data_IF_274156756653
#
_entry.id   IF_274156756653
#
_cell.length_a   1.000
_cell.length_b   1.000
_cell.length_c   1.000
_cell.angle_alpha   90.00
_cell.angle_beta   90.00
_cell.angle_gamma   90.00
#
_symmetry.space_group_name_H-M   'P 1'
#
loop_
_entity.id
_entity.type
_entity.pdbx_description
1 polymer ?
#
# COMPACT_ATOMS: atom_id res chain seq x y z
N UNK A 1 18.36 18.84 -16.20
CA UNK A 1 19.46 18.50 -15.21
C UNK A 1 18.28 17.82 -14.04
N UNK A 2 17.93 16.63 -14.43
CA UNK A 2 17.03 15.13 -13.49
C UNK A 2 18.27 14.80 -13.38
N UNK A 3 18.68 14.53 -12.17
CA UNK A 3 19.31 13.65 -11.32
C UNK A 3 18.52 12.85 -10.95
N UNK A 4 17.71 11.97 -11.46
CA UNK A 4 17.02 10.58 -10.64
C UNK A 4 18.39 10.17 -10.24
N UNK A 5 18.10 9.93 -8.80
CA UNK A 5 19.01 9.00 -8.11
C UNK A 5 19.54 7.49 -8.75
N UNK A 6 20.47 7.33 -9.18
CA UNK A 6 20.52 5.83 -9.27
C UNK A 6 20.23 4.89 -8.82
N UNK A 7 19.65 3.97 -9.39
CA UNK A 7 19.32 2.97 -8.88
C UNK A 7 19.85 1.72 -7.96
N UNK A 8 20.97 1.90 -7.81
CA UNK A 8 22.02 0.92 -8.24
C UNK A 8 22.97 1.59 -6.91
N UNK A 9 22.90 2.95 -6.86
CA UNK A 9 23.39 3.99 -5.39
C UNK A 9 22.19 3.29 -4.30
N UNK A 10 21.05 3.59 -4.57
CA UNK A 10 19.99 3.00 -3.46
C UNK A 10 20.00 2.02 -3.26
N UNK A 11 20.16 0.42 -4.03
CA UNK A 11 19.97 -0.54 -3.39
C UNK A 11 21.20 -1.02 -2.59
N UNK A 12 22.54 -0.11 -3.14
CA UNK A 12 23.74 -0.64 -2.16
C UNK A 12 23.20 -0.08 -0.85
N UNK A 13 22.59 0.90 -0.54
CA UNK A 13 22.16 1.94 0.42
C UNK A 13 21.41 1.12 1.45
N UNK A 14 20.43 0.10 0.62
CA UNK A 14 19.83 -0.57 1.33
C UNK A 14 20.37 -1.69 1.91
N UNK A 15 21.15 -2.48 1.04
CA UNK A 15 22.23 -3.65 1.57
C UNK A 15 23.23 -2.96 2.77
N UNK A 16 23.37 -1.86 2.47
CA UNK A 16 24.21 -1.41 4.01
C UNK A 16 23.47 -1.38 5.15
N UNK A 17 22.12 -1.17 5.41
CA UNK A 17 21.52 -1.29 5.94
C UNK A 17 21.44 -2.72 6.58
N UNK A 18 20.97 -3.43 6.40
CA UNK A 18 20.72 -5.05 6.54
C UNK A 18 22.00 -5.03 7.13
N UNK A 19 23.10 -4.91 6.68
CA UNK A 19 24.25 -5.02 7.03
C UNK A 19 25.14 -4.56 8.36
N UNK A 20 24.63 -3.14 8.79
CA UNK A 20 24.98 -2.87 9.91
C UNK A 20 24.22 -2.75 10.80
N UNK A 21 23.29 -3.15 11.11
CA UNK A 21 21.66 -3.15 11.99
C UNK A 21 20.26 -3.74 11.18
N UNK A 22 19.88 -4.15 12.06
CA UNK A 22 18.19 -4.44 12.22
C UNK A 22 17.55 -3.82 12.24
N UNK A 23 16.27 -3.48 10.66
CA UNK A 23 15.35 -2.58 10.49
C UNK A 23 14.31 -2.97 11.35
N UNK A 24 14.11 -3.96 12.32
CA UNK A 24 13.37 -4.77 13.29
C UNK A 24 13.48 -4.16 14.84
N UNK A 25 14.73 -3.68 14.81
CA UNK A 25 14.94 -3.04 16.33
C UNK A 25 15.51 -1.98 16.31
N UNK A 26 16.19 -1.32 15.28
CA UNK A 26 16.47 0.16 15.30
C UNK A 26 15.39 0.90 14.33
N UNK A 27 14.56 2.46 15.35
CA UNK A 27 13.95 2.79 14.52
C UNK A 27 14.25 3.27 13.69
N UNK A 28 16.07 4.19 13.75
CA UNK A 28 16.57 5.12 12.70
C UNK A 28 16.67 4.06 11.25
N UNK A 29 17.48 3.39 11.36
CA UNK A 29 17.50 1.99 10.29
C UNK A 29 16.21 1.95 9.59
N UNK A 30 15.20 1.80 10.08
CA UNK A 30 13.50 1.36 9.97
C UNK A 30 13.07 2.99 8.99
N UNK A 31 13.51 3.89 9.55
CA UNK A 31 12.71 5.34 9.17
C UNK A 31 14.01 4.99 7.65
N UNK A 32 15.69 4.93 8.03
CA UNK A 32 16.25 5.23 6.59
C UNK A 32 15.79 3.99 5.45
N UNK A 33 15.63 2.89 5.89
CA UNK A 33 15.16 2.01 4.69
C UNK A 33 14.21 2.59 4.30
N UNK A 34 13.15 2.89 4.89
CA UNK A 34 11.89 3.25 4.76
C UNK A 34 12.20 4.81 3.22
N UNK A 35 12.61 5.45 3.64
CA UNK A 35 13.52 6.53 2.65
C UNK A 35 14.23 6.25 1.61
N UNK A 36 14.44 5.38 1.89
CA UNK A 36 15.88 4.90 0.34
C UNK A 36 14.77 3.65 -0.38
N UNK A 37 13.53 2.81 -0.06
CA UNK A 37 13.03 1.88 -0.39
C UNK A 37 11.34 3.18 -1.48
N UNK A 38 11.14 3.65 -0.76
CA UNK A 38 10.34 4.67 -1.42
C UNK A 38 11.11 5.43 -2.47
N UNK A 39 12.42 6.08 -2.72
CA UNK A 39 13.25 6.50 -3.75
C UNK A 39 13.61 6.01 -4.74
N UNK A 40 13.81 4.31 -4.15
CA UNK A 40 14.00 3.40 -5.22
C UNK A 40 12.96 3.16 -6.08
N UNK A 41 11.85 2.65 -5.50
CA UNK A 41 10.18 2.44 -6.07
C UNK A 41 10.04 4.39 -7.07
N UNK A 42 10.35 5.49 -7.13
CA UNK A 42 10.14 6.39 -7.74
C UNK A 42 11.42 6.92 -8.55
N UNK A 43 12.48 5.86 -8.78
CA UNK A 43 13.38 5.77 -9.74
C UNK A 43 13.33 4.85 -10.47
N UNK A 44 12.40 3.62 -10.32
CA UNK A 44 12.29 2.40 -11.09
C UNK A 44 11.29 2.95 -11.55
N UNK A 45 9.92 3.17 -11.17
CA UNK A 45 8.71 2.89 -12.05
C UNK A 45 8.68 4.07 -12.89
N UNK A 46 7.92 3.81 -13.77
CA UNK A 46 7.78 4.46 -15.24
C UNK A 46 7.02 6.11 -14.80
N UNK A 47 7.27 7.10 -15.89
CA UNK A 47 6.55 7.90 -15.18
C UNK A 47 4.86 8.18 -15.85
N UNK A 48 4.34 7.11 -16.23
CA UNK A 48 2.93 6.87 -16.62
C UNK A 48 2.58 6.16 -15.41
N UNK A 49 2.94 4.94 -14.69
CA UNK A 49 2.53 4.26 -13.84
C UNK A 49 2.18 5.47 -12.58
N UNK A 50 3.81 6.40 -12.01
CA UNK A 50 3.59 7.52 -10.82
C UNK A 50 2.51 8.27 -11.53
N UNK A 51 1.99 8.47 -12.95
CA UNK A 51 1.06 9.66 -13.36
C UNK A 51 -0.41 8.73 -12.56
N UNK A 52 -0.33 7.65 -12.51
CA UNK A 52 -1.76 6.82 -12.55
C UNK A 52 -2.06 6.84 -11.05
N UNK A 53 -1.25 6.31 -10.15
CA UNK A 53 -0.86 6.44 -9.26
C UNK A 53 -1.59 8.19 -8.31
N UNK A 54 -0.76 8.75 -8.65
CA UNK A 54 -1.26 10.57 -8.35
C UNK A 54 -2.53 10.61 -8.52
N UNK A 55 -3.41 10.13 -9.92
CA UNK A 55 -4.09 10.86 -10.52
C UNK A 55 -5.52 9.47 -9.67
N UNK A 56 -5.63 8.35 -8.68
CA UNK A 56 -5.92 8.04 -8.08
C UNK A 56 -5.84 8.11 -6.68
N UNK A 57 -4.68 8.90 -5.95
CA UNK A 57 -4.89 9.00 -4.95
C UNK A 57 -5.78 9.38 -3.61
N UNK A 58 -6.41 10.28 -4.54
CA UNK A 58 -7.10 10.88 -3.96
C UNK A 58 -8.60 9.41 -3.28
N UNK A 59 -8.72 8.38 -4.08
CA UNK A 59 -9.39 7.40 -3.96
C UNK A 59 -9.30 6.50 -2.83
N UNK A 60 -8.16 6.49 -2.16
CA UNK A 60 -7.90 6.06 -0.62
C UNK A 60 -8.20 6.30 0.14
N UNK A 61 -8.17 7.85 0.32
CA UNK A 61 -8.96 8.72 1.83
C UNK A 61 -10.07 8.67 1.39
N UNK A 62 -11.15 8.65 0.66
CA UNK A 62 -12.17 8.81 0.15
C UNK A 62 -13.08 7.36 0.17
N UNK A 63 -11.82 6.17 -0.07
CA UNK A 63 -12.41 5.49 0.07
C UNK A 63 -12.60 4.30 1.37
N UNK A 64 -11.79 4.91 2.45
CA UNK A 64 -11.30 4.69 3.76
C UNK A 64 -12.76 5.61 5.12
N UNK A 65 -12.71 6.61 4.34
CA UNK A 65 -14.29 7.39 4.86
C UNK A 65 -14.91 6.41 5.16
N UNK A 66 -15.78 5.91 3.50
CA UNK A 66 -16.83 4.79 3.70
C UNK A 66 -16.44 3.45 4.29
N UNK A 67 -15.62 2.83 4.29
CA UNK A 67 -15.57 1.52 5.13
C UNK A 67 -15.54 1.93 7.01
N UNK A 68 -15.04 3.23 7.22
CA UNK A 68 -15.43 3.43 8.39
C UNK A 68 -16.48 3.82 8.36
N UNK A 69 -17.60 4.36 7.93
CA UNK A 69 -18.50 4.82 7.81
C UNK A 69 -19.60 3.78 7.77
N UNK A 70 -19.28 2.50 7.01
CA UNK A 70 -19.82 1.06 7.19
C UNK A 70 -19.52 0.34 8.33
N UNK A 71 -18.62 1.18 9.13
CA UNK A 71 -17.87 0.02 10.26
C UNK A 71 -17.26 -1.09 9.19
N UNK A 72 -16.72 -1.38 8.79
CA UNK A 72 -15.91 -2.37 8.15
C UNK A 72 -14.73 -2.72 8.79
N UNK A 73 -13.94 -1.93 9.27
CA UNK A 73 -13.02 -2.14 9.84
C UNK A 73 -13.18 -2.82 11.27
N UNK A 74 -14.49 -2.60 11.86
CA UNK A 74 -14.79 -3.31 13.45
C UNK A 74 -15.16 -4.37 12.94
N UNK A 75 -16.10 -4.63 12.20
CA UNK A 75 -16.55 -5.89 11.82
C UNK A 75 -15.62 -7.08 11.57
N UNK A 76 -15.00 -6.33 10.36
CA UNK A 76 -13.36 -7.52 9.86
C UNK A 76 -12.57 -7.79 11.89
N UNK A 77 -12.17 -6.94 11.91
CA UNK A 77 -11.41 -6.57 13.73
C UNK A 77 -12.22 -7.41 14.77
N UNK A 78 -13.55 -7.86 14.33
CA UNK A 78 -14.42 -8.50 15.65
C UNK A 78 -14.78 -10.03 15.06
N UNK A 79 -14.36 -10.38 13.71
CA UNK A 79 -15.06 -11.91 13.58
C UNK A 79 -13.77 -12.36 13.60
N UNK A 80 -14.09 -13.92 14.22
CA UNK A 80 -13.45 -14.98 14.45
C UNK A 80 -13.37 -15.78 12.92
N UNK A 81 -12.24 -15.30 12.48
CA UNK A 81 -11.74 -16.08 11.14
C UNK A 81 -12.30 -14.70 9.96
N UNK A 82 -12.80 -15.83 8.53
CA UNK A 82 -12.09 -15.03 7.22
C UNK A 82 -13.31 -14.55 7.11
N UNK A 83 -14.02 -13.40 6.55
CA UNK A 83 -15.17 -12.88 6.43
C UNK A 83 -15.15 -12.50 4.88
N UNK A 84 -15.88 -13.18 4.39
CA UNK A 84 -16.62 -12.46 3.08
C UNK A 84 -17.25 -11.74 2.27
N UNK A 85 -17.07 -10.88 1.39
CA UNK A 85 -17.77 -9.80 1.21
C UNK A 85 -19.33 -9.61 0.74
N UNK A 86 -19.83 -11.50 0.83
CA UNK A 86 -21.36 -10.92 1.28
C UNK A 86 -21.47 -10.93 2.41
N UNK A 87 -20.95 -11.79 3.52
CA UNK A 87 -20.69 -11.53 5.15
C UNK A 87 -21.14 -10.10 5.34
N UNK A 88 -20.07 -9.67 4.81
CA UNK A 88 -19.32 -7.92 5.66
C UNK A 88 -21.01 -7.02 4.89
N UNK A 89 -20.94 -7.40 3.85
CA UNK A 89 -22.61 -6.43 3.19
C UNK A 89 -24.02 -6.86 3.69
N UNK A 90 -23.94 -7.94 4.29
CA UNK A 90 -25.13 -8.30 5.26
C UNK A 90 -24.93 -7.75 6.83
N UNK A 91 -23.98 -7.45 7.21
CA UNK A 91 -23.51 -6.93 8.56
C UNK A 91 -23.76 -5.73 8.40
N UNK A 92 -22.90 -5.02 7.59
CA UNK A 92 -22.87 -3.30 7.36
C UNK A 92 -23.59 -2.63 6.61
N UNK A 93 -24.78 -3.38 5.99
CA UNK A 93 -25.71 -2.86 5.08
C UNK A 93 -25.26 -2.41 4.11
N UNK A 94 -23.88 -2.42 3.64
CA UNK A 94 -23.28 -1.83 2.24
C UNK A 94 -23.57 -2.71 0.91
N UNK A 95 -23.18 -2.15 -0.09
CA UNK A 95 -23.23 -3.18 -1.46
C UNK A 95 -22.17 -4.08 -1.39
N UNK A 96 -22.01 -5.37 -1.58
CA UNK A 96 -21.51 -6.40 -1.77
C UNK A 96 -20.37 -6.35 -2.70
N UNK A 97 -20.31 -5.40 -4.17
CA UNK A 97 -19.41 -5.06 -5.11
C UNK A 97 -19.17 -4.22 -4.95
N UNK A 98 -19.18 -2.84 -3.77
CA UNK A 98 -18.33 -1.82 -3.23
C UNK A 98 -17.53 -2.50 -2.67
N UNK A 99 -18.14 -3.45 -1.90
CA UNK A 99 -17.13 -3.95 -1.00
C UNK A 99 -16.16 -4.71 -1.59
N UNK A 100 -16.62 -5.33 -2.27
CA UNK A 100 -15.46 -6.64 -3.06
C UNK A 100 -14.14 -4.99 -3.90
N UNK A 101 -14.41 -3.78 -4.17
CA UNK A 101 -13.62 -3.69 -5.02
C UNK A 101 -13.05 -2.77 -3.87
N UNK A 102 -13.03 -2.57 -2.79
CA UNK A 102 -12.30 -2.32 -1.23
C UNK A 102 -11.34 -3.36 -1.09
N UNK A 103 -11.37 -4.63 -1.34
CA UNK A 103 -10.22 -5.69 -1.07
C UNK A 103 -9.48 -5.90 -2.02
N UNK A 104 -9.10 -5.38 -3.04
CA UNK A 104 -8.26 -5.26 -4.10
C UNK A 104 -7.43 -3.78 -4.42
N UNK A 105 -5.96 -4.07 -4.25
CA UNK A 105 -5.12 -3.98 -4.70
C UNK A 105 -4.84 -3.88 -6.28
N UNK A 106 -5.57 -3.29 -7.45
CA UNK A 106 -5.62 -3.80 -8.63
C UNK A 106 -4.03 -3.07 -9.02
N UNK A 107 -3.49 -4.00 -8.70
CA UNK A 107 -1.67 -4.05 -9.73
C UNK A 107 -2.10 -4.60 -11.31
N UNK A 108 -1.81 -3.11 -11.84
CA UNK A 108 -1.85 -3.97 -12.93
C UNK A 108 -0.78 -4.85 -13.68
N UNK A 109 -1.01 -6.00 -14.04
CA UNK A 109 0.06 -6.74 -13.95
C UNK A 109 -0.93 -8.37 -13.75
N UNK A 110 -1.87 -8.90 -13.45
CA UNK A 110 -2.77 -10.20 -13.42
C UNK A 110 -4.04 -10.00 -14.33
N UNK A 111 -3.48 -10.30 -15.45
CA UNK A 111 -4.26 -10.74 -16.50
C UNK A 111 -3.91 -11.87 -17.36
N UNK A 112 -4.19 -12.61 -15.70
CA UNK A 112 -4.44 -14.05 -16.17
C UNK A 112 -5.12 -14.47 -15.22
#
# INVERSE_FOLDING_TARGET
>A
MSSQADPDVLLEGLAEILLKGSVKEDHNARKEALRLSKALTMALEEPVNAAVDMMFAAFAPMSARIAVDLKLFELISSHEGLITAAQLAALSGGEELLISWFRIPRREGDLF
#
